data_IF_363364595322
#
_entry.id   IF_363364595322
#
_cell.length_a   1.000
_cell.length_b   1.000
_cell.length_c   1.000
_cell.angle_alpha   90.00
_cell.angle_beta   90.00
_cell.angle_gamma   90.00
#
_symmetry.space_group_name_H-M   'P 1'
#
loop_
_entity.id
_entity.type
_entity.pdbx_description
1 polymer ?
#
# COMPACT_ATOMS: atom_id res chain seq x y z
N UNK A 1 -29.45 37.29 -8.49
CA UNK A 1 -29.12 36.43 -7.74
C UNK A 1 -28.27 37.49 -6.54
N UNK A 2 -29.19 37.97 -5.30
CA UNK A 2 -28.16 39.00 -4.51
C UNK A 2 -26.52 38.26 -4.27
N UNK A 3 -26.22 39.47 -4.54
CA UNK A 3 -24.76 38.98 -4.52
C UNK A 3 -24.01 38.13 -2.76
N UNK A 4 -24.99 38.64 -1.73
CA UNK A 4 -25.30 37.55 -0.58
C UNK A 4 -24.89 35.93 -0.94
N UNK A 5 -25.92 35.78 -1.77
CA UNK A 5 -26.21 34.53 -1.83
C UNK A 5 -25.43 33.50 -2.80
N UNK A 6 -24.45 34.58 -3.59
CA UNK A 6 -23.48 33.77 -4.30
C UNK A 6 -22.14 33.86 -3.51
N UNK A 7 -22.11 34.66 -2.68
CA UNK A 7 -20.69 34.53 -1.87
C UNK A 7 -20.87 33.40 -0.70
N UNK A 8 -22.32 33.10 -0.32
CA UNK A 8 -22.65 31.74 0.59
C UNK A 8 -22.28 30.76 -0.02
N UNK A 9 -22.63 30.69 -1.88
CA UNK A 9 -22.36 29.12 -2.56
C UNK A 9 -20.75 29.13 -2.63
N UNK A 10 -19.82 30.74 -3.03
CA UNK A 10 -18.95 30.32 -2.96
C UNK A 10 -17.74 29.75 -1.79
N UNK A 11 -18.42 30.41 -0.93
CA UNK A 11 -17.82 29.30 0.30
C UNK A 11 -18.12 28.37 0.96
N UNK A 12 -19.06 27.73 0.14
CA UNK A 12 -19.88 26.63 1.09
C UNK A 12 -19.06 25.46 -0.15
N UNK A 13 -18.25 25.94 -1.67
CA UNK A 13 -17.69 25.58 -2.20
C UNK A 13 -15.92 24.89 -2.02
N UNK A 14 -15.85 26.41 -1.38
CA UNK A 14 -14.50 26.57 -0.53
C UNK A 14 -13.73 25.44 0.20
N UNK A 15 -14.89 25.56 1.46
CA UNK A 15 -14.85 24.85 2.30
C UNK A 15 -14.62 23.14 1.96
N UNK A 16 -15.75 22.55 1.13
CA UNK A 16 -15.57 21.61 0.44
C UNK A 16 -14.34 21.06 -0.42
N UNK A 17 -13.80 22.01 -0.82
CA UNK A 17 -12.27 21.90 -1.54
C UNK A 17 -11.26 21.36 -1.12
N UNK A 18 -11.04 22.44 0.41
CA UNK A 18 -10.34 22.05 1.24
C UNK A 18 -10.30 20.94 2.25
N UNK A 19 -11.49 20.37 2.35
CA UNK A 19 -11.79 18.30 2.75
C UNK A 19 -11.69 17.80 2.45
N UNK A 20 -11.62 18.24 0.87
CA UNK A 20 -11.19 17.27 -0.08
C UNK A 20 -9.50 17.06 0.10
N UNK A 21 -8.73 18.12 -0.36
CA UNK A 21 -7.43 18.66 -0.23
C UNK A 21 -6.54 18.12 1.25
N UNK A 22 -7.33 17.83 2.53
CA UNK A 22 -6.84 16.96 3.83
C UNK A 22 -6.94 15.72 3.43
N UNK A 23 -8.22 15.54 2.85
CA UNK A 23 -8.37 13.84 2.91
C UNK A 23 -7.36 13.56 1.76
N UNK A 24 -7.19 13.60 0.76
CA UNK A 24 -6.09 13.86 -0.37
C UNK A 24 -4.46 14.06 0.29
N UNK A 25 -4.12 14.51 1.02
CA UNK A 25 -2.78 14.76 1.78
C UNK A 25 -2.78 14.00 3.20
N UNK A 26 -3.50 13.17 3.64
CA UNK A 26 -4.28 12.27 4.54
C UNK A 26 -3.62 10.97 4.15
N UNK A 27 -4.36 10.35 3.18
CA UNK A 27 -3.84 9.27 2.12
C UNK A 27 -2.82 9.30 1.38
N UNK A 28 -2.20 10.84 0.86
CA UNK A 28 -1.03 10.38 0.28
C UNK A 28 0.09 9.96 1.28
N UNK A 29 -0.35 10.98 2.53
CA UNK A 29 0.71 10.48 3.63
C UNK A 29 0.96 9.23 4.07
N UNK A 30 -0.55 8.17 3.94
CA UNK A 30 -0.96 7.34 4.69
C UNK A 30 0.09 6.18 4.02
N UNK A 31 -0.84 6.40 2.15
CA UNK A 31 0.41 5.87 1.20
C UNK A 31 1.97 5.45 1.68
N UNK A 32 2.64 6.85 1.52
CA UNK A 32 4.20 6.81 1.48
C UNK A 32 4.58 6.26 2.72
N UNK A 33 3.75 5.93 4.09
CA UNK A 33 4.01 5.67 4.95
C UNK A 33 4.10 3.67 4.80
N UNK A 34 3.09 3.70 4.15
CA UNK A 34 3.23 1.90 3.88
C UNK A 34 3.94 1.72 3.06
N UNK A 35 4.45 2.46 1.76
CA UNK A 35 5.47 1.90 0.83
C UNK A 35 7.17 2.22 1.79
N UNK A 36 7.51 2.84 2.40
CA UNK A 36 8.09 2.77 3.27
C UNK A 36 8.81 1.94 4.25
N UNK A 37 7.18 0.84 4.66
CA UNK A 37 6.91 0.23 5.41
C UNK A 37 7.82 -1.19 4.65
N UNK A 38 6.76 -1.06 3.27
CA UNK A 38 7.53 -2.21 2.25
C UNK A 38 8.86 -2.19 1.90
N UNK A 39 9.11 -1.30 1.64
CA UNK A 39 10.77 -1.15 1.70
C UNK A 39 11.79 -1.29 2.42
N UNK A 40 11.36 -0.72 3.15
CA UNK A 40 11.95 -1.47 4.88
C UNK A 40 12.07 -2.83 4.99
N UNK A 41 11.10 -3.24 4.88
CA UNK A 41 10.67 -4.78 4.65
C UNK A 41 11.68 -5.51 3.54
N UNK A 42 11.48 -5.12 2.26
CA UNK A 42 12.02 -5.79 1.25
C UNK A 42 13.98 -5.39 1.34
N UNK A 43 14.19 -4.44 1.94
CA UNK A 43 15.62 -4.36 2.20
C UNK A 43 15.80 -5.41 3.52
N UNK A 44 15.22 -5.70 4.62
CA UNK A 44 15.61 -6.81 5.65
C UNK A 44 15.55 -7.62 4.90
N UNK A 45 14.92 -8.03 4.25
CA UNK A 45 14.84 -9.55 3.94
C UNK A 45 16.04 -9.92 2.68
N UNK A 46 16.79 -8.72 2.07
CA UNK A 46 17.20 -9.07 1.09
C UNK A 46 18.95 -9.36 1.83
N UNK A 47 19.07 -8.22 3.27
CA UNK A 47 20.21 -8.21 3.95
C UNK A 47 19.87 -9.18 4.76
N UNK A 48 18.86 -10.07 5.35
CA UNK A 48 18.90 -11.23 5.74
C UNK A 48 19.35 -12.57 4.69
N UNK A 49 18.92 -12.79 3.57
CA UNK A 49 19.05 -13.27 2.51
C UNK A 49 20.68 -13.52 2.48
N UNK A 50 21.62 -12.35 2.43
CA UNK A 50 22.78 -12.19 2.32
C UNK A 50 23.54 -12.76 3.27
N UNK A 51 23.34 -12.13 4.65
CA UNK A 51 23.77 -12.90 5.40
C UNK A 51 23.96 -14.47 5.81
N UNK A 52 22.57 -14.45 5.80
CA UNK A 52 22.78 -16.21 5.18
C UNK A 52 23.61 -16.70 4.51
N UNK A 53 23.48 -16.21 3.01
CA UNK A 53 24.55 -17.16 2.37
C UNK A 53 26.11 -16.63 2.82
N UNK A 54 26.12 -15.48 3.11
CA UNK A 54 27.29 -15.13 3.86
C UNK A 54 27.78 -16.27 5.29
N UNK A 55 27.25 -16.86 5.90
CA UNK A 55 27.24 -17.28 7.29
C UNK A 55 27.74 -18.81 6.90
N UNK A 56 27.07 -19.11 5.46
CA UNK A 56 27.79 -20.57 4.43
C UNK A 56 29.21 -20.74 4.53
N UNK A 57 29.53 -19.46 3.79
CA UNK A 57 31.16 -19.55 3.76
C UNK A 57 31.67 -18.72 3.96
N UNK A 58 31.63 -18.25 5.12
CA UNK A 58 32.53 -16.91 5.99
C UNK A 58 33.52 -18.61 6.27
N UNK A 59 34.57 -18.05 7.15
CA UNK A 59 35.57 -18.52 7.93
C UNK A 59 35.23 -18.32 9.76
N UNK A 60 35.52 -19.30 10.31
CA UNK A 60 35.10 -19.80 11.86
C UNK A 60 35.17 -18.22 12.63
N UNK A 61 36.16 -17.03 12.17
CA UNK A 61 36.28 -15.56 13.14
C UNK A 61 35.40 -15.27 12.53
N UNK A 62 34.69 -15.17 11.73
CA UNK A 62 33.25 -14.23 11.40
C UNK A 62 32.26 -14.89 11.41
N UNK A 63 31.96 -15.72 11.51
CA UNK A 63 30.50 -16.52 11.84
C UNK A 63 29.81 -16.36 13.20
N UNK A 64 30.47 -15.41 14.22
CA UNK A 64 29.45 -14.97 15.66
C UNK A 64 29.07 -13.80 15.12
N UNK A 65 29.81 -12.69 13.91
CA UNK A 65 29.46 -11.70 13.98
C UNK A 65 28.11 -11.93 12.89
N UNK A 66 28.20 -12.64 11.76
CA UNK A 66 27.49 -12.91 11.11
C UNK A 66 26.29 -13.36 11.44
N UNK A 67 26.41 -14.70 12.45
CA UNK A 67 25.00 -15.04 13.39
C UNK A 67 24.48 -13.87 14.39
N UNK A 68 25.06 -13.51 14.68
CA UNK A 68 24.60 -11.92 15.33
C UNK A 68 23.46 -10.88 14.90
N UNK A 69 24.15 -10.89 13.39
CA UNK A 69 23.34 -9.84 12.40
C UNK A 69 21.85 -10.69 12.06
N UNK A 70 22.22 -11.73 11.61
CA UNK A 70 21.25 -13.23 11.20
C UNK A 70 19.63 -12.91 12.34
N UNK A 71 20.21 -13.10 13.46
CA UNK A 71 19.76 -12.89 14.81
C UNK A 71 18.32 -11.43 14.40
N UNK A 72 19.73 -10.53 14.56
CA UNK A 72 18.63 -9.07 14.66
C UNK A 72 17.86 -9.14 13.47
N UNK A 73 18.29 -9.12 12.54
CA UNK A 73 17.43 -9.05 11.20
C UNK A 73 16.14 -9.95 11.31
N UNK A 74 16.14 -10.98 11.68
CA UNK A 74 15.54 -12.13 11.70
C UNK A 74 14.29 -11.77 12.72
N UNK A 75 14.35 -11.20 13.81
CA UNK A 75 13.66 -10.55 14.92
C UNK A 75 12.95 -9.53 14.02
N UNK A 76 13.47 -8.18 13.60
CA UNK A 76 13.16 -6.75 12.86
C UNK A 76 11.94 -7.69 11.88
N UNK A 77 12.24 -8.56 11.02
CA UNK A 77 11.24 -9.16 10.16
C UNK A 77 9.97 -9.90 10.85
N UNK A 78 10.11 -10.40 11.72
CA UNK A 78 9.22 -11.03 12.78
C UNK A 78 8.48 -10.17 13.41
N UNK A 79 8.94 -8.70 14.30
CA UNK A 79 8.33 -7.91 14.59
C UNK A 79 7.69 -6.96 13.73
N UNK A 80 8.09 -6.65 12.61
CA UNK A 80 7.17 -6.54 11.27
C UNK A 80 6.24 -6.94 10.75
N UNK A 81 6.10 -8.31 10.68
CA UNK A 81 5.39 -8.83 10.56
C UNK A 81 4.62 -9.75 11.65
N UNK A 82 4.49 -9.08 12.20
CA UNK A 82 3.98 -9.79 13.81
C UNK A 82 2.39 -9.16 13.76
N UNK A 83 1.85 -9.56 12.86
CA UNK A 83 0.34 -9.47 13.00
C UNK A 83 -0.88 -10.27 13.97
N UNK A 84 -1.89 -10.09 14.35
CA UNK A 84 -2.69 -10.63 15.11
C UNK A 84 -3.43 -11.54 14.40
N UNK A 85 -3.46 -11.52 13.08
CA UNK A 85 -3.67 -12.80 12.22
C UNK A 85 -2.83 -12.78 10.80
N UNK A 86 -1.68 -13.60 11.35
CA UNK A 86 -0.78 -13.62 9.82
C UNK A 86 -1.11 -14.76 9.37
N UNK A 87 -0.93 -14.02 7.92
CA UNK A 87 -1.18 -14.57 6.96
C UNK A 87 -0.54 -16.00 6.26
N UNK A 88 -0.88 -16.60 5.42
CA UNK A 88 -0.36 -18.16 5.15
C UNK A 88 1.10 -18.23 4.73
N UNK A 89 1.65 -16.96 3.65
CA UNK A 89 2.70 -16.74 3.15
C UNK A 89 3.47 -16.26 4.42
N UNK A 90 3.11 -15.38 5.53
CA UNK A 90 3.68 -14.34 6.60
C UNK A 90 4.16 -15.95 6.89
N UNK A 91 3.31 -16.90 7.72
CA UNK A 91 3.74 -17.74 8.58
C UNK A 91 4.41 -19.17 7.94
N UNK A 92 4.40 -19.30 6.59
CA UNK A 92 5.58 -19.99 5.62
C UNK A 92 6.97 -19.55 5.97
N UNK A 93 7.16 -17.80 5.37
CA UNK A 93 8.39 -17.25 5.72
C UNK A 93 9.19 -17.36 6.97
N UNK A 94 8.14 -17.17 8.30
CA UNK A 94 8.99 -17.13 9.42
C UNK A 94 9.25 -18.84 9.85
N UNK A 95 8.45 -19.94 9.26
CA UNK A 95 8.92 -20.88 9.43
C UNK A 95 10.00 -21.28 8.48
N UNK A 96 10.48 -20.54 7.50
CA UNK A 96 11.60 -21.17 6.75
C UNK A 96 12.89 -20.15 7.48
N UNK A 97 12.58 -18.70 8.03
CA UNK A 97 13.87 -18.15 9.11
C UNK A 97 14.03 -19.02 9.77
N UNK A 98 12.94 -19.67 11.08
CA UNK A 98 13.16 -20.34 12.15
C UNK A 98 13.69 -21.34 12.12
N UNK A 99 13.59 -22.35 10.87
CA UNK A 99 14.38 -23.79 10.38
C UNK A 99 15.22 -23.67 10.36
N UNK A 100 15.69 -23.17 8.81
CA UNK A 100 16.89 -23.21 7.80
C UNK A 100 17.84 -21.91 8.26
N UNK A 101 17.17 -20.59 8.57
CA UNK A 101 18.46 -19.37 8.72
C UNK A 101 18.93 -19.60 10.03
N UNK A 102 17.58 -19.28 11.01
CA UNK A 102 18.29 -19.58 12.60
C UNK A 102 18.57 -20.54 12.64
N UNK A 103 18.94 -21.68 11.64
CA UNK A 103 19.36 -23.13 12.11
C UNK A 103 20.20 -23.81 10.95
N UNK A 104 21.32 -23.19 10.43
CA UNK A 104 20.94 -23.84 9.20
C UNK A 104 22.23 -24.64 9.35
N UNK A 105 21.62 -26.12 8.28
CA UNK A 105 22.31 -26.82 8.13
C UNK A 105 23.66 -26.85 6.74
N UNK A 106 24.75 -26.89 7.57
CA UNK A 106 25.81 -26.10 6.36
C UNK A 106 25.92 -27.63 5.23
N UNK A 107 25.64 -28.32 5.43
CA UNK A 107 25.52 -29.69 4.85
C UNK A 107 24.84 -29.96 3.26
N UNK A 108 23.69 -29.45 3.73
CA UNK A 108 22.61 -29.47 2.83
C UNK A 108 22.54 -28.26 1.50
N UNK A 109 22.35 -28.86 0.21
CA UNK A 109 22.23 -27.56 -0.26
C UNK A 109 21.11 -26.76 -0.21
N UNK A 110 21.35 -25.26 0.11
CA UNK A 110 20.15 -24.28 0.43
C UNK A 110 19.82 -23.73 -0.52
N UNK A 111 19.79 -24.25 -1.86
CA UNK A 111 19.02 -23.74 -3.13
C UNK A 111 17.12 -23.51 -2.99
N UNK A 112 16.95 -24.83 -2.88
CA UNK A 112 15.37 -24.67 -2.24
C UNK A 112 14.95 -24.08 -1.05
N UNK A 113 16.03 -23.84 -0.13
CA UNK A 113 15.75 -22.81 1.11
C UNK A 113 15.56 -21.85 0.44
N UNK A 114 16.22 -21.21 -0.23
CA UNK A 114 16.24 -19.74 -0.83
C UNK A 114 15.06 -19.70 -1.57
N UNK A 115 14.59 -20.35 -2.82
CA UNK A 115 14.06 -20.55 -3.37
C UNK A 115 12.46 -19.97 -2.82
N UNK A 116 12.25 -21.06 -1.65
CA UNK A 116 10.96 -21.27 -1.52
C UNK A 116 11.25 -19.52 -0.34
N UNK A 117 12.03 -19.18 0.42
CA UNK A 117 11.97 -17.43 0.83
C UNK A 117 11.98 -16.39 -0.05
N UNK A 118 12.58 -16.71 -0.88
CA UNK A 118 12.11 -15.62 -2.12
C UNK A 118 10.75 -15.42 -2.93
N UNK A 119 10.01 -16.66 -2.80
CA UNK A 119 8.57 -16.87 -3.76
C UNK A 119 7.33 -16.73 -2.42
N UNK A 120 7.92 -16.86 -0.72
CA UNK A 120 7.20 -16.40 0.18
C UNK A 120 7.11 -14.72 0.57
N UNK A 121 8.58 -14.07 0.51
CA UNK A 121 8.76 -12.52 0.43
C UNK A 121 7.80 -12.08 -0.60
N UNK A 122 8.14 -12.56 -1.78
CA UNK A 122 7.37 -11.39 -3.18
C UNK A 122 6.02 -11.99 -3.05
N UNK A 123 5.56 -12.85 -2.32
CA UNK A 123 3.69 -12.78 -2.50
C UNK A 123 3.18 -11.97 -1.43
N UNK A 124 4.15 -11.64 -0.15
CA UNK A 124 4.25 -10.91 1.22
C UNK A 124 4.31 -9.52 0.42
N UNK A 125 5.30 -9.48 0.09
CA UNK A 125 5.43 -7.87 -0.69
C UNK A 125 4.07 -7.56 -1.33
N UNK A 126 3.55 -8.35 -2.55
CA UNK A 126 2.86 -8.43 -3.70
C UNK A 126 1.22 -7.63 -2.97
N UNK A 127 1.13 -8.72 -1.71
CA UNK A 127 -0.36 -8.58 -1.55
C UNK A 127 -0.23 -7.28 -0.87
N UNK A 128 0.63 -6.43 0.29
CA UNK A 128 1.00 -5.25 0.57
C UNK A 128 0.83 -4.39 -0.53
N UNK A 129 1.26 -4.70 -1.46
CA UNK A 129 1.57 -3.51 -2.72
C UNK A 129 0.01 -3.40 -3.58
N UNK A 130 -0.62 -4.42 -3.32
CA UNK A 130 -2.46 -4.68 -3.69
C UNK A 130 -2.37 -3.56 -2.83
N UNK A 131 -2.99 -4.05 -1.50
CA UNK A 131 -3.27 -3.30 -0.49
C UNK A 131 -3.23 -1.60 -0.34
N UNK A 132 -1.55 -1.47 -0.80
CA UNK A 132 -0.88 0.43 -0.92
C UNK A 132 -1.97 0.38 -1.64
N UNK A 133 -1.99 0.05 -2.98
CA UNK A 133 -2.68 0.56 -4.58
C UNK A 133 -4.21 0.58 -4.05
N UNK A 134 -5.22 -0.22 -3.49
CA UNK A 134 -6.50 -0.60 -3.46
C UNK A 134 -6.97 1.16 -2.67
N UNK A 135 -5.86 1.65 -1.58
CA UNK A 135 -6.18 2.58 -0.56
C UNK A 135 -7.31 2.77 0.43
N UNK A 136 -7.13 3.95 1.57
CA UNK A 136 -8.34 3.27 2.26
C UNK A 136 -9.46 3.42 1.83
N UNK A 137 -10.46 2.48 2.55
CA UNK A 137 -11.99 2.28 2.05
C UNK A 137 -12.48 3.72 2.71
N UNK A 138 -12.17 4.71 3.16
CA UNK A 138 -13.17 6.33 3.43
C UNK A 138 -12.75 6.96 2.31
N UNK A 139 -11.44 7.05 1.96
CA UNK A 139 -10.62 7.66 0.75
C UNK A 139 -11.60 7.07 -0.65
N UNK A 140 -12.30 5.92 -1.15
CA UNK A 140 -12.68 5.04 -1.87
C UNK A 140 -14.58 6.15 -2.07
N UNK A 141 -14.37 6.11 -0.78
CA UNK A 141 -16.16 6.57 -0.28
C UNK A 141 -16.20 7.72 -0.80
N UNK A 142 -15.08 8.88 -0.78
CA UNK A 142 -14.77 10.15 -0.57
C UNK A 142 -14.67 10.56 -2.42
N UNK A 143 -14.15 9.36 -2.85
CA UNK A 143 -13.99 9.52 -4.74
C UNK A 143 -15.40 9.25 -5.23
N UNK A 144 -15.86 7.86 -4.63
CA UNK A 144 -17.15 7.85 -5.25
C UNK A 144 -18.05 9.28 -4.78
N UNK A 145 -18.43 9.63 -4.21
CA UNK A 145 -19.52 10.29 -3.83
C UNK A 145 -19.35 12.12 -5.02
N UNK A 146 -17.68 12.30 -4.76
CA UNK A 146 -17.46 13.34 -6.20
C UNK A 146 -17.91 12.95 -7.24
N UNK A 147 -17.56 11.50 -7.86
CA UNK A 147 -17.97 11.34 -9.10
C UNK A 147 -19.49 11.45 -9.36
N UNK A 148 -20.09 10.93 -8.24
CA UNK A 148 -21.73 11.05 -8.10
C UNK A 148 -22.25 12.20 -8.28
N UNK A 149 -21.48 13.27 -7.31
CA UNK A 149 -22.37 15.11 -7.62
C UNK A 149 -21.49 15.22 -8.93
N UNK A 150 -20.24 15.17 -9.50
CA UNK A 150 -20.24 15.59 -10.09
C UNK A 150 -20.52 14.98 -12.14
N UNK A 151 -21.55 13.73 -11.66
CA UNK A 151 -22.97 12.59 -12.93
C UNK A 151 -24.22 13.20 -12.58
N UNK A 152 -24.22 13.66 -11.28
CA UNK A 152 -25.62 14.83 -11.20
C UNK A 152 -25.52 16.07 -11.58
N UNK A 153 -24.66 17.14 -11.84
CA UNK A 153 -24.45 18.24 -12.13
C UNK A 153 -24.16 17.95 -13.54
N UNK A 154 -23.87 17.14 -14.39
CA UNK A 154 -23.16 17.25 -15.65
C UNK A 154 -24.69 16.93 -16.42
N UNK A 155 -25.34 15.60 -15.40
CA UNK A 155 -26.96 15.65 -16.17
C UNK A 155 -28.03 16.22 -16.04
N UNK A 156 -27.71 17.45 -14.84
CA UNK A 156 -28.66 18.60 -15.04
C UNK A 156 -28.45 19.37 -15.95
N UNK A 157 -27.24 19.97 -16.31
CA UNK A 157 -26.62 20.63 -17.45
C UNK A 157 -26.69 20.14 -18.84
N UNK A 158 -26.61 18.93 -19.07
CA UNK A 158 -26.87 18.26 -20.45
C UNK A 158 -28.93 18.27 -20.54
N UNK A 159 -29.72 17.96 -19.21
CA UNK A 159 -31.12 18.12 -19.73
C UNK A 159 -31.59 19.23 -19.72
N UNK A 160 -30.83 20.41 -18.87
CA UNK A 160 -31.14 21.96 -19.36
C UNK A 160 -30.84 22.20 -20.75
N UNK A 161 -29.51 22.08 -21.29
CA UNK A 161 -29.47 22.13 -22.72
C UNK A 161 -30.36 21.26 -23.56
N UNK A 162 -30.84 20.06 -23.86
CA UNK A 162 -31.84 19.58 -24.07
C UNK A 162 -33.42 19.84 -23.90
N UNK A 163 -33.72 20.58 -22.86
CA UNK A 163 -34.86 21.26 -23.05
C UNK A 163 -34.89 22.50 -23.63
N UNK A 164 -33.72 23.32 -23.70
CA UNK A 164 -33.64 24.82 -24.31
C UNK A 164 -33.46 24.58 -25.45
N UNK A 165 -33.12 23.38 -26.29
CA UNK A 165 -32.96 23.13 -27.87
C UNK A 165 -34.48 22.82 -28.37
N UNK A 166 -35.26 21.75 -27.34
CA UNK A 166 -36.51 21.82 -27.79
C UNK A 166 -37.31 23.16 -27.85
N UNK A 167 -37.62 23.96 -26.94
CA UNK A 167 -38.63 25.14 -27.07
C UNK A 167 -37.62 25.59 -28.57
N UNK A 168 -36.49 25.71 -29.15
CA UNK A 168 -35.98 26.89 -29.78
C UNK A 168 -36.78 25.86 -31.66
N UNK A 169 -36.81 24.78 -31.21
CA UNK A 169 -37.59 23.88 -32.44
C UNK A 169 -39.00 24.13 -32.76
N UNK A 170 -39.13 24.77 -31.48
CA UNK A 170 -40.59 24.49 -31.16
C UNK A 170 -41.09 25.95 -31.55
N UNK A 171 -40.13 26.88 -31.17
CA UNK A 171 -40.57 28.40 -31.74
C UNK A 171 -40.31 28.76 -33.02
N UNK A 172 -39.55 27.74 -34.03
CA UNK A 172 -39.00 27.80 -35.83
C UNK A 172 -39.76 27.29 -36.30
N UNK A 173 -40.57 26.22 -36.09
CA UNK A 173 -42.20 25.66 -36.97
C UNK A 173 -43.36 25.97 -36.38
#
# INVERSE_FOLDING_TARGET
MDSGVASVIAAIIAAAAAVVGLVITKENKTSEFRQNWIDGLREELAELMECFLRFRTCSSKDRHSVRSRINFLSAKIRLRLSSDSPSTDETKLLIIINSNILNPELNIDCTEIVNQYFISSARILKAEWKRVKRGEIKYRIAVAIAYLILSIFASYYVFETIYFVSQAIDTLF
#
